data_IF_409342733708
#
_entry.id   IF_409342733708
#
_cell.length_a   1.000
_cell.length_b   1.000
_cell.length_c   1.000
_cell.angle_alpha   90.00
_cell.angle_beta   90.00
_cell.angle_gamma   90.00
#
_symmetry.space_group_name_H-M   'P 1'
#
loop_
_entity.id
_entity.type
_entity.pdbx_description
1 polymer ?
#
# COMPACT_ATOMS: atom_id res chain seq x y z
N UNK A 1 -5.78 3.69 -36.14
CA UNK A 1 -4.68 2.91 -35.66
C UNK A 1 -3.75 3.51 -34.40
N UNK A 2 -4.43 3.02 -33.39
CA UNK A 2 -2.98 3.89 -32.45
C UNK A 2 -2.08 2.38 -32.56
N UNK A 3 -0.56 2.97 -32.76
CA UNK A 3 0.09 1.85 -32.88
C UNK A 3 0.55 1.19 -31.24
N UNK A 4 0.16 -0.19 -31.55
CA UNK A 4 0.89 -1.12 -30.45
C UNK A 4 2.20 -1.23 -30.24
N UNK A 5 3.32 -0.35 -29.53
CA UNK A 5 4.69 -0.33 -29.31
C UNK A 5 4.94 0.34 -27.99
N UNK A 6 4.13 -0.42 -27.03
CA UNK A 6 4.81 -0.32 -25.67
C UNK A 6 6.06 -1.33 -25.49
N UNK A 7 7.00 -1.03 -26.33
CA UNK A 7 8.50 -1.91 -26.29
C UNK A 7 8.94 -2.22 -24.72
N UNK A 8 8.89 -3.44 -24.55
CA UNK A 8 9.51 -3.45 -23.32
C UNK A 8 11.19 -2.85 -23.11
N UNK A 9 10.89 -1.39 -22.31
CA UNK A 9 11.81 -0.86 -22.23
C UNK A 9 12.66 -1.63 -20.80
N UNK A 10 13.49 -2.18 -20.97
CA UNK A 10 14.52 -2.90 -19.42
C UNK A 10 14.27 -1.68 -18.44
N UNK A 11 14.35 -2.27 -17.27
CA UNK A 11 13.52 -1.03 -15.94
C UNK A 11 14.84 -0.83 -15.87
N UNK A 12 15.51 0.25 -16.18
CA UNK A 12 16.97 1.16 -15.30
C UNK A 12 16.89 1.03 -14.05
N UNK A 13 17.37 0.33 -13.53
CA UNK A 13 18.11 0.62 -11.98
C UNK A 13 19.17 1.54 -11.74
N UNK A 14 18.24 1.92 -10.84
CA UNK A 14 19.48 3.17 -10.36
C UNK A 14 19.85 3.04 -8.92
N UNK A 15 21.06 3.47 -8.75
CA UNK A 15 21.62 3.33 -7.24
C UNK A 15 21.15 5.15 -6.60
N UNK A 16 21.15 5.07 -5.54
CA UNK A 16 21.52 6.49 -4.49
C UNK A 16 22.62 7.59 -4.84
N UNK A 17 22.57 8.70 -5.72
CA UNK A 17 23.33 9.58 -6.49
C UNK A 17 23.40 9.44 -7.84
N UNK A 18 22.60 8.80 -8.36
CA UNK A 18 22.90 9.01 -10.05
C UNK A 18 21.85 9.86 -10.64
N UNK A 19 22.63 10.45 -11.59
CA UNK A 19 22.20 11.20 -12.48
C UNK A 19 21.15 11.06 -13.65
N UNK A 20 19.44 11.73 -13.31
CA UNK A 20 18.41 10.95 -13.69
C UNK A 20 18.02 11.99 -14.80
N UNK A 21 18.51 13.29 -14.79
CA UNK A 21 18.19 14.28 -16.22
C UNK A 21 18.43 15.47 -15.15
N UNK A 22 17.87 16.49 -16.72
CA UNK A 22 17.91 18.13 -16.44
C UNK A 22 16.44 18.38 -17.04
N UNK A 23 15.55 19.77 -16.15
CA UNK A 23 14.71 20.36 -16.53
C UNK A 23 13.32 19.57 -16.29
N UNK A 24 13.51 18.22 -15.48
CA UNK A 24 12.30 17.49 -15.46
C UNK A 24 11.82 18.30 -14.08
N UNK A 25 10.45 17.59 -13.58
CA UNK A 25 9.80 17.35 -12.09
C UNK A 25 10.10 16.85 -11.76
N UNK A 26 10.65 17.17 -10.19
CA UNK A 26 11.05 16.01 -9.57
C UNK A 26 10.19 15.51 -8.57
N UNK A 27 9.98 13.71 -8.81
CA UNK A 27 8.96 12.97 -7.99
C UNK A 27 9.29 12.20 -6.92
N UNK A 28 8.74 11.19 -6.90
CA UNK A 28 9.04 10.21 -5.58
C UNK A 28 10.54 9.31 -5.79
N UNK A 29 11.39 9.43 -4.95
CA UNK A 29 12.27 8.66 -4.78
C UNK A 29 13.92 9.62 -5.48
N UNK A 30 13.50 10.91 -5.53
CA UNK A 30 14.32 11.52 -6.26
C UNK A 30 14.14 13.03 -5.47
N UNK A 31 15.87 13.64 -5.48
CA UNK A 31 15.62 15.03 -4.76
C UNK A 31 16.64 16.05 -6.43
N UNK A 32 16.58 17.22 -6.17
CA UNK A 32 16.91 18.25 -7.14
C UNK A 32 17.84 19.15 -6.46
N UNK A 33 19.04 19.08 -7.55
CA UNK A 33 20.50 19.75 -6.96
C UNK A 33 20.66 21.10 -8.41
N UNK A 34 20.53 22.05 -7.59
CA UNK A 34 20.04 23.47 -8.93
C UNK A 34 19.00 22.79 -9.82
N UNK A 35 19.62 22.40 -11.34
CA UNK A 35 18.97 21.48 -12.60
C UNK A 35 18.81 20.40 -12.68
N UNK A 36 19.41 19.79 -11.87
CA UNK A 36 19.86 17.92 -11.86
C UNK A 36 19.22 17.28 -11.18
N UNK A 37 18.39 16.67 -11.83
CA UNK A 37 17.72 15.61 -10.78
C UNK A 37 18.57 14.08 -10.76
N UNK A 38 18.60 13.73 -9.37
CA UNK A 38 19.44 11.95 -8.66
C UNK A 38 18.19 11.60 -7.67
N UNK A 39 18.76 10.36 -8.39
CA UNK A 39 18.29 9.23 -7.23
C UNK A 39 18.42 9.74 -5.81
N UNK A 40 17.29 9.54 -4.84
CA UNK A 40 17.37 9.58 -3.52
C UNK A 40 17.55 8.43 -2.78
N UNK A 41 17.24 7.08 -3.55
CA UNK A 41 16.76 5.67 -3.17
C UNK A 41 17.07 5.07 -4.47
N UNK A 42 17.42 3.72 -3.68
CA UNK A 42 18.01 2.39 -5.00
C UNK A 42 16.78 2.27 -5.38
N UNK A 43 16.83 1.98 -6.59
CA UNK A 43 14.77 1.81 -7.00
C UNK A 43 15.06 1.83 -8.45
N UNK A 44 14.02 1.30 -9.25
CA UNK A 44 13.93 1.55 -10.88
C UNK A 44 13.22 2.86 -11.52
N UNK A 45 14.04 3.18 -13.08
CA UNK A 45 13.82 4.75 -12.68
C UNK A 45 12.01 4.85 -13.36
N UNK A 46 11.30 5.67 -13.09
CA UNK A 46 10.07 5.82 -13.99
C UNK A 46 9.81 7.51 -14.49
N UNK A 47 9.54 7.55 -15.77
CA UNK A 47 9.51 8.72 -15.87
C UNK A 47 7.74 8.38 -16.75
N UNK A 48 7.19 9.70 -16.31
CA UNK A 48 5.72 9.89 -16.72
C UNK A 48 5.67 11.51 -16.89
N UNK A 49 4.87 11.74 -17.84
CA UNK A 49 4.63 13.33 -18.56
C UNK A 49 5.10 14.55 -17.77
N UNK A 50 6.93 14.26 -18.17
CA UNK A 50 7.86 14.71 -17.67
C UNK A 50 8.30 15.30 -16.41
N UNK A 51 8.39 14.15 -15.48
CA UNK A 51 8.14 13.91 -14.23
C UNK A 51 8.82 12.31 -14.50
N UNK A 52 9.95 12.53 -13.29
CA UNK A 52 11.09 11.58 -13.27
C UNK A 52 10.26 11.25 -11.92
N UNK A 53 10.33 9.90 -11.09
CA UNK A 53 10.11 8.87 -9.83
C UNK A 53 11.48 8.08 -10.26
N UNK A 54 11.87 7.50 -9.10
CA UNK A 54 12.47 6.35 -8.83
C UNK A 54 11.57 5.20 -7.85
N UNK A 55 11.07 4.28 -8.10
CA UNK A 55 9.88 3.57 -7.79
C UNK A 55 11.11 2.42 -6.67
N UNK A 56 10.93 2.49 -5.39
CA UNK A 56 12.09 1.91 -4.53
C UNK A 56 11.58 0.37 -4.59
N UNK A 57 12.94 -0.75 -4.59
CA UNK A 57 12.58 -1.70 -4.86
C UNK A 57 12.42 -2.34 -2.98
N UNK A 58 13.05 -1.34 -2.27
CA UNK A 58 13.12 -2.22 -0.65
C UNK A 58 12.40 -0.59 0.45
N UNK A 59 12.74 -1.01 1.55
CA UNK A 59 12.21 0.33 2.36
C UNK A 59 11.13 -0.14 3.00
N UNK A 60 10.41 0.78 3.78
CA UNK A 60 8.83 1.04 4.67
C UNK A 60 8.26 1.71 3.26
N UNK A 61 6.76 1.80 3.90
CA UNK A 61 5.90 2.27 3.20
C UNK A 61 5.65 3.90 3.44
N UNK A 62 5.63 4.98 2.41
CA UNK A 62 5.87 5.88 2.53
C UNK A 62 4.23 6.38 2.52
N UNK A 63 3.29 7.26 3.26
CA UNK A 63 2.08 7.55 2.86
C UNK A 63 1.93 8.80 1.88
N UNK A 64 0.81 7.99 0.60
CA UNK A 64 0.58 9.06 -0.33
C UNK A 64 -0.79 9.30 -0.41
N UNK A 65 -1.38 10.71 -0.82
CA UNK A 65 -3.01 10.96 -0.63
C UNK A 65 -3.62 9.54 -1.28
N UNK A 66 -4.87 9.64 -1.02
CA UNK A 66 -6.16 8.81 -1.32
C UNK A 66 -5.18 6.94 -0.95
N UNK A 67 -4.07 6.62 -0.67
CA UNK A 67 -4.05 5.01 -0.24
C UNK A 67 -4.62 4.92 0.89
N UNK A 68 -5.22 3.72 0.36
CA UNK A 68 -5.82 2.76 1.30
C UNK A 68 -5.48 1.85 2.17
N UNK A 69 -5.27 2.06 3.47
CA UNK A 69 -4.92 0.90 4.06
C UNK A 69 -4.86 0.31 5.44
N UNK A 70 -4.34 -0.45 5.97
CA UNK A 70 -5.19 -1.16 7.19
C UNK A 70 -4.14 -0.60 8.32
N UNK A 71 -4.97 0.11 8.97
CA UNK A 71 -4.15 0.89 10.37
C UNK A 71 -4.53 0.07 11.66
N UNK A 72 -3.47 0.46 12.84
CA UNK A 72 -3.96 0.11 14.19
C UNK A 72 -4.06 1.14 15.20
N UNK A 73 -4.63 0.81 16.10
CA UNK A 73 -4.87 2.22 16.81
C UNK A 73 -3.91 1.90 17.86
N UNK A 74 -3.06 2.89 18.33
CA UNK A 74 -1.89 2.87 19.34
C UNK A 74 -1.82 3.99 20.41
N UNK A 75 -2.46 4.71 20.57
CA UNK A 75 -3.20 5.64 21.26
C UNK A 75 -4.61 6.30 21.31
N UNK A 76 -5.34 6.74 22.26
CA UNK A 76 -6.45 7.37 22.33
C UNK A 76 -6.47 8.94 22.49
N UNK A 77 -6.17 9.78 21.84
CA UNK A 77 -6.66 10.81 21.94
C UNK A 77 -7.96 11.67 22.71
N UNK A 78 -8.50 12.49 23.88
CA UNK A 78 -9.66 13.57 23.42
C UNK A 78 -10.56 13.44 22.27
N UNK A 79 -10.12 13.76 21.12
CA UNK A 79 -11.03 14.08 19.93
C UNK A 79 -10.15 13.71 18.96
N UNK A 80 -9.16 12.12 18.68
CA UNK A 80 -8.37 11.81 18.01
C UNK A 80 -7.64 10.46 18.09
N UNK A 81 -7.08 9.75 17.45
CA UNK A 81 -6.52 7.99 17.98
C UNK A 81 -5.42 8.48 16.88
N UNK A 82 -4.57 7.98 17.34
CA UNK A 82 -3.20 7.31 16.51
C UNK A 82 -3.38 6.30 16.12
N UNK A 83 -2.62 6.19 15.11
CA UNK A 83 -2.84 4.91 14.09
C UNK A 83 -1.37 4.82 13.42
N UNK A 84 -0.97 3.45 13.48
CA UNK A 84 -0.12 2.78 13.23
C UNK A 84 -0.33 2.38 11.64
N UNK A 85 0.30 3.06 10.93
CA UNK A 85 0.02 2.50 9.40
C UNK A 85 1.04 2.44 9.12
N UNK A 86 2.24 1.24 9.68
CA UNK A 86 3.33 0.86 9.00
C UNK A 86 4.56 1.75 8.05
N UNK A 87 4.19 2.52 8.95
CA UNK A 87 5.13 3.53 8.05
C UNK A 87 6.42 4.55 9.11
N UNK A 88 7.02 4.95 8.61
CA UNK A 88 7.98 5.84 9.49
C UNK A 88 7.36 7.09 10.55
N UNK A 89 6.11 7.36 9.65
CA UNK A 89 5.24 7.82 10.85
C UNK A 89 3.83 7.42 11.44
N UNK A 90 3.76 8.30 12.43
CA UNK A 90 2.00 7.60 12.51
C UNK A 90 1.17 8.73 11.74
N UNK A 91 -0.36 8.02 11.84
CA UNK A 91 -1.06 8.73 11.13
C UNK A 91 -2.11 9.27 12.35
N UNK A 92 -2.95 10.46 12.56
CA UNK A 92 -3.60 11.05 13.12
C UNK A 92 -5.33 10.56 12.38
N UNK A 93 -6.26 9.58 12.85
CA UNK A 93 -7.34 9.87 13.27
C UNK A 93 -8.39 10.48 13.43
N UNK A 94 -8.56 11.90 13.11
CA UNK A 94 -9.89 13.31 13.60
C UNK A 94 -11.49 12.55 14.51
N UNK A 95 -11.15 12.46 15.09
CA UNK A 95 -13.48 12.26 15.50
C UNK A 95 -14.34 12.94 13.97
N UNK A 96 -13.86 13.82 13.43
CA UNK A 96 -14.88 14.44 12.39
C UNK A 96 -14.39 13.58 11.34
N UNK A 97 -13.59 13.21 11.18
CA UNK A 97 -13.24 11.96 9.83
C UNK A 97 -13.49 10.27 10.19
N UNK A 98 -14.26 10.33 11.40
CA UNK A 98 -14.94 8.76 11.79
C UNK A 98 -16.20 8.95 11.06
N UNK A 99 -16.95 7.70 11.21
CA UNK A 99 -18.83 7.45 10.52
C UNK A 99 -19.30 8.01 12.10
N UNK A 100 -18.93 8.12 12.90
CA UNK A 100 -19.65 7.81 14.15
C UNK A 100 -19.22 9.51 14.64
N UNK A 101 -20.56 9.93 15.31
CA UNK A 101 -20.50 11.18 15.96
C UNK A 101 -20.01 10.57 17.52
N UNK A 102 -18.70 11.08 17.71
CA UNK A 102 -17.85 11.04 19.02
C UNK A 102 -17.84 12.69 19.74
N UNK A 103 -18.61 12.53 20.66
CA UNK A 103 -18.34 13.54 22.02
C UNK A 103 -16.87 13.72 22.42
N UNK A 104 -17.06 15.02 23.09
CA UNK A 104 -15.16 15.48 23.70
C UNK A 104 -14.94 13.95 24.43
N UNK A 105 -14.02 13.30 24.62
CA UNK A 105 -13.56 12.18 25.73
C UNK A 105 -13.91 10.80 24.91
N UNK A 106 -15.35 10.44 24.25
CA UNK A 106 -15.71 9.34 24.52
C UNK A 106 -14.90 8.55 23.18
N UNK A 107 -13.96 8.89 22.87
CA UNK A 107 -13.41 8.02 21.18
C UNK A 107 -12.88 6.89 22.05
N UNK A 108 -12.71 6.27 23.07
CA UNK A 108 -12.12 5.00 24.14
C UNK A 108 -13.60 4.25 23.42
N UNK A 109 -14.83 4.71 23.06
CA UNK A 109 -15.57 3.67 23.13
C UNK A 109 -16.25 3.11 21.81
N UNK A 110 -15.49 3.79 20.57
CA UNK A 110 -15.82 3.76 19.29
C UNK A 110 -14.36 2.90 18.94
N UNK A 111 -13.28 3.07 19.18
CA UNK A 111 -11.78 2.53 19.17
C UNK A 111 -10.99 2.29 20.02
N UNK A 112 -10.56 1.18 20.40
CA UNK A 112 -9.33 0.96 21.21
C UNK A 112 -8.21 0.26 21.43
N UNK A 113 -7.30 0.60 21.71
CA UNK A 113 -5.82 0.38 21.82
C UNK A 113 -5.44 -1.05 21.07
N UNK A 114 -5.17 -1.08 20.04
CA UNK A 114 -5.32 -2.67 19.09
C UNK A 114 -6.24 -3.16 17.89
N UNK A 115 -7.08 -2.21 18.51
CA UNK A 115 -7.92 -2.27 17.09
C UNK A 115 -7.39 -2.03 16.11
N UNK A 116 -7.80 -2.96 14.85
CA UNK A 116 -7.29 -2.57 13.63
C UNK A 116 -8.38 -1.80 12.67
N UNK A 117 -8.24 -0.94 11.80
CA UNK A 117 -9.07 -0.24 10.71
C UNK A 117 -8.55 -0.20 9.90
N UNK A 118 -10.09 -0.08 8.42
CA UNK A 118 -9.44 0.11 7.19
C UNK A 118 -9.86 1.35 6.87
N UNK A 119 -8.58 2.64 6.77
CA UNK A 119 -8.55 3.81 6.22
C UNK A 119 -8.44 4.32 5.04
N UNK A 120 -8.04 5.60 4.65
CA UNK A 120 -7.71 6.27 3.66
C UNK A 120 -6.90 7.59 4.29
N UNK A 121 -5.88 7.88 3.24
CA UNK A 121 -4.81 8.52 3.95
C UNK A 121 -5.66 9.60 3.19
N UNK A 122 -5.96 11.25 3.77
CA UNK A 122 -6.65 12.21 3.42
C UNK A 122 -5.68 13.48 2.69
N UNK A 123 -4.39 13.59 3.78
CA UNK A 123 -3.88 14.31 3.58
C UNK A 123 -2.01 14.10 4.65
N UNK A 124 -1.16 14.71 3.65
CA UNK A 124 0.37 14.56 4.08
C UNK A 124 0.84 16.10 3.99
N UNK A 125 1.50 16.40 4.62
CA UNK A 125 2.03 17.62 4.95
C UNK A 125 3.22 18.02 4.92
N UNK A 126 3.49 18.82 4.83
CA UNK A 126 5.01 19.07 4.68
C UNK A 126 6.28 18.60 5.41
N UNK A 127 5.43 18.80 6.45
CA UNK A 127 6.21 17.84 8.13
C UNK A 127 6.25 16.22 7.78
N UNK A 128 5.33 16.05 6.83
CA UNK A 128 5.02 14.58 7.15
C UNK A 128 4.03 14.15 8.03
N UNK A 129 3.42 14.74 8.39
CA UNK A 129 2.26 14.46 8.92
C UNK A 129 0.90 13.98 8.30
N UNK A 130 0.85 12.67 9.10
CA UNK A 130 -0.21 11.91 8.00
C UNK A 130 -1.85 12.32 8.55
N UNK A 131 -2.34 13.02 7.91
CA UNK A 131 -3.89 12.25 8.11
C UNK A 131 -4.67 11.54 7.73
N UNK A 132 -5.79 10.32 7.82
CA UNK A 132 -6.38 9.38 7.66
C UNK A 132 -7.97 9.37 7.93
N UNK A 133 -8.22 9.44 6.50
CA UNK A 133 -10.57 9.21 7.27
C UNK A 133 -10.82 7.70 7.51
N UNK A 134 -11.89 7.42 8.16
CA UNK A 134 -13.14 6.20 7.95
C UNK A 134 -13.84 6.99 6.95
N UNK A 135 -14.07 7.88 6.33
CA UNK A 135 -15.46 8.54 5.75
C UNK A 135 -15.63 8.40 4.46
N UNK A 136 -14.97 7.69 3.62
CA UNK A 136 -15.09 7.05 2.29
C UNK A 136 -15.70 5.57 2.61
N UNK A 137 -16.24 5.08 0.74
CA UNK A 137 -16.59 3.37 0.84
C UNK A 137 -15.73 2.75 1.29
N UNK A 138 -16.62 1.64 2.29
CA UNK A 138 -15.71 -0.15 2.93
C UNK A 138 -14.78 0.16 3.72
N UNK A 139 -14.33 1.88 4.32
CA UNK A 139 -13.46 2.06 5.74
C UNK A 139 -14.73 1.94 6.70
N UNK A 140 -13.80 1.14 7.44
CA UNK A 140 -14.31 0.55 8.87
C UNK A 140 -13.28 -0.17 9.63
N UNK A 141 -13.55 -0.13 10.98
CA UNK A 141 -13.39 -0.82 12.25
C UNK A 141 -13.27 -2.57 11.37
N UNK A 142 -12.20 -3.45 11.61
CA UNK A 142 -11.92 -4.58 11.19
C UNK A 142 -12.73 -5.32 12.40
N UNK A 143 -12.85 -6.55 12.24
CA UNK A 143 -13.55 -7.33 13.35
C UNK A 143 -13.57 -8.89 12.84
N UNK A 144 -12.66 -9.89 13.72
CA UNK A 144 -12.45 -10.70 13.19
C UNK A 144 -11.11 -10.88 11.95
N UNK A 145 -11.36 -11.83 11.61
CA UNK A 145 -10.07 -12.63 10.11
C UNK A 145 -8.79 -12.37 10.55
N UNK A 146 -7.88 -12.59 9.78
CA UNK A 146 -6.51 -12.69 10.08
C UNK A 146 -5.80 -11.36 9.44
N UNK A 147 -4.80 -10.85 10.31
CA UNK A 147 -4.04 -9.68 9.65
C UNK A 147 -2.70 -10.51 9.35
N UNK A 148 -2.07 -10.05 7.96
CA UNK A 148 -1.12 -10.92 7.45
C UNK A 148 0.09 -9.34 7.21
N UNK A 149 1.46 -9.43 7.45
CA UNK A 149 2.18 -8.40 6.52
C UNK A 149 3.11 -8.90 5.80
N UNK A 150 3.41 -7.85 4.79
CA UNK A 150 4.46 -8.47 3.62
C UNK A 150 5.21 -7.02 3.19
N UNK A 151 6.20 -7.09 2.57
CA UNK A 151 6.96 -6.07 2.26
C UNK A 151 6.13 -5.10 1.21
N UNK A 152 6.02 -2.97 1.70
CA UNK A 152 4.75 -2.68 0.81
C UNK A 152 5.42 -2.49 -1.14
N UNK A 153 6.42 -2.79 -1.53
CA UNK A 153 7.43 -3.44 -2.35
C UNK A 153 6.52 -4.36 -3.04
N UNK A 154 5.76 -5.58 -2.36
CA UNK A 154 5.42 -6.04 -3.54
C UNK A 154 3.78 -6.37 -3.51
N UNK A 155 3.46 -5.41 -2.71
CA UNK A 155 1.77 -5.41 -2.55
C UNK A 155 1.26 -5.13 -4.26
N UNK A 156 1.59 -4.24 -5.01
CA UNK A 156 1.41 -3.92 -6.59
C UNK A 156 1.25 -5.66 -7.15
N UNK A 157 2.43 -6.64 -6.80
CA UNK A 157 2.85 -7.63 -7.37
C UNK A 157 1.83 -8.47 -6.80
N UNK A 158 1.02 -8.86 -5.66
CA UNK A 158 0.01 -9.44 -5.25
C UNK A 158 -1.43 -8.99 -5.57
N UNK A 159 -1.43 -7.39 -5.81
CA UNK A 159 -3.07 -6.75 -6.70
C UNK A 159 -2.93 -7.58 -7.77
N UNK A 160 -1.53 -7.12 -8.77
CA UNK A 160 -1.46 -7.88 -10.24
C UNK A 160 -2.02 -7.05 -11.10
N UNK A 161 -2.05 -6.67 -12.41
CA UNK A 161 -2.30 -5.69 -13.25
C UNK A 161 -4.04 -5.79 -13.75
N UNK A 162 -4.47 -4.55 -12.81
CA UNK A 162 -5.86 -4.78 -12.91
C UNK A 162 -6.82 -5.34 -11.72
N UNK A 163 -6.06 -5.86 -10.78
CA UNK A 163 -6.48 -6.64 -9.98
C UNK A 163 -6.64 -7.89 -10.04
N UNK A 164 -6.12 -8.38 -10.94
CA UNK A 164 -6.59 -9.96 -11.65
C UNK A 164 -6.20 -11.03 -10.72
N UNK A 165 -4.75 -11.15 -10.07
CA UNK A 165 -4.11 -11.91 -8.55
C UNK A 165 -5.02 -12.00 -7.67
N UNK A 166 -5.31 -11.13 -7.07
CA UNK A 166 -6.32 -10.58 -6.56
C UNK A 166 -7.72 -11.13 -6.15
N UNK A 167 -8.29 -11.17 -7.52
CA UNK A 167 -9.32 -11.98 -7.17
C UNK A 167 -9.25 -12.75 -7.84
N UNK A 168 -8.19 -13.40 -8.82
CA UNK A 168 -7.99 -14.89 -8.50
C UNK A 168 -8.22 -16.03 -7.14
N UNK A 169 -7.18 -15.33 -6.40
CA UNK A 169 -7.18 -15.70 -4.96
C UNK A 169 -8.42 -15.70 -4.34
N UNK A 170 -8.94 -14.55 -4.45
CA UNK A 170 -10.80 -14.58 -3.78
C UNK A 170 -11.86 -15.13 -4.54
N UNK A 171 -11.44 -15.64 -5.70
CA UNK A 171 -12.41 -17.01 -6.50
C UNK A 171 -12.21 -17.98 -5.65
N UNK A 172 -10.86 -18.22 -5.86
CA UNK A 172 -10.31 -20.12 -5.47
C UNK A 172 -10.60 -20.41 -4.17
N UNK A 173 -10.56 -19.49 -3.71
CA UNK A 173 -10.44 -19.56 -1.54
C UNK A 173 -11.75 -19.02 -1.29
N UNK A 174 -12.85 -18.57 -1.99
CA UNK A 174 -13.78 -17.54 -1.37
C UNK A 174 -13.34 -16.85 -0.01
N UNK A 175 -11.96 -16.08 0.10
CA UNK A 175 -12.14 -15.37 1.07
C UNK A 175 -12.56 -13.79 0.73
N UNK A 176 -12.67 -13.22 1.76
CA UNK A 176 -12.38 -11.54 1.52
C UNK A 176 -11.01 -11.08 1.35
N UNK A 177 -10.53 -10.89 0.58
CA UNK A 177 -9.14 -10.02 0.96
C UNK A 177 -9.10 -8.40 0.89
N UNK A 178 -8.11 -7.61 1.34
CA UNK A 178 -8.43 -6.16 1.67
C UNK A 178 -6.87 -6.16 1.32
N UNK A 179 -6.15 -5.67 0.34
CA UNK A 179 -4.59 -5.53 0.27
C UNK A 179 -4.21 -3.62 0.57
N UNK A 180 -3.68 -3.60 1.70
CA UNK A 180 -3.15 -2.12 1.96
C UNK A 180 -1.97 -2.11 1.21
N UNK A 181 -1.85 -0.27 0.85
CA UNK A 181 -0.48 -0.09 0.61
C UNK A 181 0.84 -0.35 1.28
N UNK A 182 0.60 -0.60 2.40
CA UNK A 182 1.11 -0.66 3.56
C UNK A 182 2.18 -1.71 3.81
N UNK A 183 1.87 -2.65 3.47
CA UNK A 183 2.06 -3.86 3.31
C UNK A 183 1.18 -4.71 4.12
N UNK A 184 0.37 -4.32 4.45
CA UNK A 184 -0.47 -4.97 5.57
C UNK A 184 -2.14 -5.45 4.73
N UNK A 185 -2.20 -6.97 5.13
CA UNK A 185 -3.60 -7.66 4.05
C UNK A 185 -4.46 -8.53 5.23
N UNK A 186 -5.90 -8.11 5.20
CA UNK A 186 -6.89 -8.75 6.15
C UNK A 186 -7.73 -9.56 5.03
N UNK A 187 -7.88 -10.84 5.53
CA UNK A 187 -7.95 -11.97 5.22
C UNK A 187 -9.38 -12.40 5.87
N UNK A 188 -10.55 -12.33 5.56
CA UNK A 188 -12.00 -13.13 6.40
C UNK A 188 -13.13 -13.94 5.54
N UNK A 189 -13.44 -15.03 6.18
CA UNK A 189 -14.03 -16.05 5.74
C UNK A 189 -13.54 -16.71 4.96
N UNK A 190 -14.12 -18.26 4.05
CA UNK A 190 -13.47 -18.82 3.76
C UNK A 190 -11.79 -19.89 3.76
N UNK A 191 -11.25 -19.96 3.04
CA UNK A 191 -10.22 -20.97 3.36
C UNK A 191 -8.83 -19.80 3.22
N UNK A 192 -8.75 -19.22 4.66
CA UNK A 192 -7.41 -18.59 4.56
C UNK A 192 -6.33 -19.26 5.11
N UNK A 193 -6.29 -20.59 5.47
CA UNK A 193 -4.85 -21.06 5.58
C UNK A 193 -4.27 -21.18 3.63
N UNK A 194 -5.07 -21.82 3.09
CA UNK A 194 -4.53 -21.33 1.68
C UNK A 194 -4.82 -20.49 1.24
N UNK A 195 -5.12 -18.76 1.59
CA UNK A 195 -4.70 -17.62 1.31
C UNK A 195 -3.74 -17.32 1.59
N UNK A 196 -3.59 -17.51 2.63
CA UNK A 196 -1.78 -17.09 3.80
C UNK A 196 -0.96 -17.90 2.44
N UNK A 197 -0.96 -19.55 2.69
CA UNK A 197 -0.06 -19.80 1.47
C UNK A 197 0.47 -19.52 0.37
N UNK A 198 -0.71 -19.06 -0.14
CA UNK A 198 -0.33 -18.53 -1.90
C UNK A 198 0.01 -16.96 -1.51
N UNK A 199 -0.05 -16.32 -0.59
CA UNK A 199 0.23 -14.88 -0.45
C UNK A 199 1.74 -15.10 0.22
N UNK A 200 2.35 -15.71 1.10
CA UNK A 200 3.72 -16.04 1.27
C UNK A 200 4.39 -16.40 -0.08
N UNK A 201 3.88 -17.41 -0.80
CA UNK A 201 4.50 -17.66 -2.09
C UNK A 201 4.67 -16.86 -3.10
N UNK A 202 3.98 -16.08 -2.99
CA UNK A 202 3.69 -14.52 -4.18
C UNK A 202 5.10 -13.39 -3.36
N UNK A 203 4.99 -14.00 -2.19
CA UNK A 203 6.01 -13.09 -1.56
C UNK A 203 7.46 -13.44 -2.31
N UNK A 204 7.93 -14.56 -1.93
CA UNK A 204 9.19 -15.07 -2.12
C UNK A 204 9.16 -14.95 -3.78
N UNK A 205 8.39 -15.41 -4.73
CA UNK A 205 8.52 -15.72 -5.70
C UNK A 205 8.18 -14.21 -6.90
N UNK A 206 7.83 -13.27 -6.21
CA UNK A 206 7.58 -12.01 -6.73
C UNK A 206 8.46 -11.28 -8.25
N UNK A 207 10.21 -12.18 -8.16
CA UNK A 207 10.65 -11.34 -9.33
C UNK A 207 10.90 -12.26 -10.38
N UNK A 208 9.48 -13.91 -10.19
CA UNK A 208 9.54 -14.59 -11.30
C UNK A 208 8.63 -14.24 -12.70
N UNK A 209 8.76 -14.56 -13.69
CA UNK A 209 7.49 -14.11 -14.58
C UNK A 209 6.84 -15.42 -14.55
N UNK A 210 5.47 -14.93 -15.21
CA UNK A 210 4.21 -16.40 -15.08
C UNK A 210 4.10 -16.74 -13.90
N UNK A 211 3.87 -15.91 -12.70
CA UNK A 211 3.80 -16.78 -11.42
C UNK A 211 2.31 -16.51 -11.22
N UNK A 212 1.04 -15.80 -12.17
CA UNK A 212 0.05 -16.06 -12.57
C UNK A 212 -0.30 -17.27 -13.03
N UNK A 213 0.28 -17.62 -13.96
CA UNK A 213 -0.44 -19.19 -14.23
C UNK A 213 0.34 -20.63 -13.05
N UNK A 214 1.61 -19.98 -12.69
CA UNK A 214 1.68 -20.97 -11.77
C UNK A 214 1.20 -20.88 -10.58
N UNK A 215 0.16 -20.02 -9.85
CA UNK A 215 -0.37 -19.69 -8.45
C UNK A 215 -1.83 -20.52 -9.18
N UNK A 216 -2.27 -20.41 -10.43
CA UNK A 216 -3.38 -20.76 -10.92
C UNK A 216 -3.57 -22.39 -11.35
N UNK A 217 -2.17 -23.08 -11.47
CA UNK A 217 -2.04 -24.36 -11.63
C UNK A 217 -2.61 -25.12 -10.08
N UNK A 218 -1.54 -24.12 -8.73
CA UNK A 218 -1.21 -24.83 -7.77
C UNK A 218 -2.84 -24.42 -7.18
N UNK A 219 -3.81 -23.60 -7.35
CA UNK A 219 -5.10 -23.61 -6.78
C UNK A 219 -6.32 -24.44 -7.49
N UNK A 220 -6.09 -24.40 -8.39
CA UNK A 220 -6.71 -25.55 -9.18
C UNK A 220 -5.76 -27.73 -9.35
N UNK A 221 -5.08 -27.61 -8.95
CA UNK A 221 -4.35 -28.96 -8.45
C UNK A 221 -5.16 -29.43 -6.78
N UNK A 222 -5.70 -28.68 -6.58
CA UNK A 222 -6.20 -29.14 -4.55
C UNK A 222 -7.87 -28.86 -4.91
#
# INVERSE_FOLDING_TARGET
MIDIEEKHREREIVLPGEFLGENLKPGTGVYNEGKQIYAAVFGVKSVRVNMVNVIPLGGRYIPEINDCLIGMITEIGPSSWLVDINSPYPALLHVTESPWRVDFGEAAKFLNIGDAVLVKVSSVDETKKVQVTMRDMGLRKITGGRLLEMAPSKIPRLIGKGGSMISLIKKSTKCRIFAGQNGRIWLDEGDINTAVTVIKKIEKEAHTFGLTDAISKYLEGK
#
